data_IF_785264683783
#
_entry.id   IF_785264683783
#
_cell.length_a   1.000
_cell.length_b   1.000
_cell.length_c   1.000
_cell.angle_alpha   90.00
_cell.angle_beta   90.00
_cell.angle_gamma   90.00
#
_symmetry.space_group_name_H-M   'P 1'
#
loop_
_entity.id
_entity.type
_entity.pdbx_description
1 polymer ?
#
# COMPACT_ATOMS: atom_id res chain seq x y z
N UNK A 1 22.50 19.51 -3.74
CA UNK A 1 21.37 18.44 -4.22
C UNK A 1 20.02 18.79 -3.47
N UNK A 2 19.19 19.69 -4.36
CA UNK A 2 17.96 20.56 -3.79
C UNK A 2 16.99 18.69 -3.38
N UNK A 3 16.13 19.09 -2.40
CA UNK A 3 14.78 18.21 -2.09
C UNK A 3 14.10 17.77 -3.16
N UNK A 4 13.81 18.22 -4.20
CA UNK A 4 13.21 18.00 -5.53
C UNK A 4 14.10 17.80 -6.11
N UNK A 5 15.65 17.54 -6.67
CA UNK A 5 16.12 17.42 -7.60
C UNK A 5 16.54 15.42 -7.12
N UNK A 6 16.35 15.40 -5.18
CA UNK A 6 16.21 14.04 -5.21
C UNK A 6 15.39 12.85 -5.61
N UNK A 7 14.09 13.59 -5.65
CA UNK A 7 12.34 13.14 -5.50
C UNK A 7 12.58 13.04 -6.95
N UNK A 8 12.68 13.79 -7.68
CA UNK A 8 12.61 13.75 -9.09
C UNK A 8 13.93 11.91 -9.65
N UNK A 9 14.33 11.51 -8.84
CA UNK A 9 15.20 10.52 -9.26
C UNK A 9 14.14 9.14 -8.75
N UNK A 10 13.32 9.24 -7.82
CA UNK A 10 12.34 8.44 -7.26
C UNK A 10 11.53 7.50 -8.11
N UNK A 11 11.45 6.64 -7.93
CA UNK A 11 10.55 5.40 -8.88
C UNK A 11 8.71 6.22 -8.11
N UNK A 12 7.99 5.82 -9.63
CA UNK A 12 7.02 6.08 -9.06
C UNK A 12 6.05 5.25 -8.07
N UNK A 13 6.62 4.57 -6.95
CA UNK A 13 6.61 3.52 -6.26
C UNK A 13 6.56 4.61 -5.01
N UNK A 14 8.19 4.96 -4.74
CA UNK A 14 8.63 5.77 -3.58
C UNK A 14 7.94 7.05 -3.60
N UNK A 15 7.45 7.99 -4.82
CA UNK A 15 6.98 8.98 -5.03
C UNK A 15 5.51 8.82 -4.76
N UNK A 16 4.97 7.84 -4.31
CA UNK A 16 3.68 7.56 -3.79
C UNK A 16 4.13 7.00 -2.26
N UNK A 17 4.99 6.45 -1.99
CA UNK A 17 4.64 6.09 -0.51
C UNK A 17 5.18 7.92 0.36
N UNK A 18 6.01 8.71 -0.81
CA UNK A 18 6.61 10.07 0.05
C UNK A 18 5.11 10.80 0.14
N UNK A 19 3.99 10.94 -0.71
CA UNK A 19 3.17 11.57 -0.68
C UNK A 19 1.69 10.60 0.23
N UNK A 20 1.84 9.48 0.71
CA UNK A 20 1.03 9.10 1.57
C UNK A 20 0.75 9.74 2.85
N UNK A 21 -0.29 9.83 3.45
CA UNK A 21 -0.46 10.40 4.98
C UNK A 21 0.60 9.75 6.40
N UNK A 22 0.68 8.14 5.79
CA UNK A 22 1.37 7.36 7.04
C UNK A 22 2.65 7.61 6.92
N UNK A 23 3.17 8.11 5.85
CA UNK A 23 5.05 8.64 5.56
C UNK A 23 5.49 9.97 6.58
N UNK A 24 6.58 9.58 7.57
CA UNK A 24 7.38 10.13 8.08
C UNK A 24 7.83 11.59 7.61
N UNK A 25 7.75 12.09 6.44
CA UNK A 25 8.07 12.99 5.46
C UNK A 25 7.83 14.13 5.86
N UNK A 26 8.25 15.32 5.54
CA UNK A 26 8.06 16.73 5.92
C UNK A 26 6.45 16.88 4.50
N UNK A 27 5.73 18.09 5.08
CA UNK A 27 4.48 18.23 4.24
C UNK A 27 5.41 19.02 2.96
N UNK A 28 6.62 19.66 3.01
CA UNK A 28 7.22 20.21 1.87
C UNK A 28 7.36 18.95 1.07
N UNK A 29 8.08 18.12 1.57
CA UNK A 29 8.57 16.40 0.79
C UNK A 29 6.96 15.91 -0.05
N UNK A 30 6.14 16.49 0.80
CA UNK A 30 5.06 15.71 0.53
C UNK A 30 4.33 16.27 -0.69
N UNK A 31 4.75 18.05 -0.37
CA UNK A 31 3.95 18.76 -1.73
C UNK A 31 4.68 18.28 -2.70
N UNK A 32 5.87 18.37 -3.01
CA UNK A 32 6.88 17.95 -3.98
C UNK A 32 6.65 16.88 -4.76
N UNK A 33 5.94 16.18 -3.98
CA UNK A 33 6.01 14.33 -4.59
C UNK A 33 5.05 14.68 -5.27
N UNK A 34 3.80 15.31 -4.47
CA UNK A 34 2.49 15.22 -5.49
C UNK A 34 2.24 16.21 -6.80
N UNK A 35 3.19 17.11 -6.51
CA UNK A 35 3.63 17.87 -7.44
C UNK A 35 4.03 17.60 -8.98
N UNK A 36 5.28 16.72 -8.40
CA UNK A 36 5.98 15.72 -9.92
C UNK A 36 4.68 14.68 -10.12
N UNK A 37 4.25 14.19 -9.20
CA UNK A 37 3.43 13.12 -9.70
C UNK A 37 2.06 14.14 -10.58
N UNK A 38 1.71 14.87 -10.45
CA UNK A 38 0.54 15.57 -11.25
C UNK A 38 1.68 15.86 -12.52
N UNK A 39 2.39 16.61 -12.45
CA UNK A 39 3.08 16.96 -13.96
C UNK A 39 3.48 15.69 -14.76
N UNK A 40 3.54 14.24 -14.09
CA UNK A 40 3.57 13.26 -15.14
C UNK A 40 2.59 12.60 -15.57
N UNK A 41 2.30 13.17 -16.37
CA UNK A 41 0.73 12.36 -17.25
C UNK A 41 1.11 11.08 -18.01
N UNK A 42 2.34 10.71 -18.42
CA UNK A 42 2.82 9.24 -18.64
C UNK A 42 2.35 8.08 -17.93
N UNK A 43 2.83 7.85 -16.25
CA UNK A 43 2.25 7.15 -15.27
C UNK A 43 0.75 7.07 -14.91
N UNK A 44 0.49 5.90 -14.84
CA UNK A 44 -0.84 5.51 -14.36
C UNK A 44 -0.91 5.73 -12.78
N UNK A 45 -0.13 6.74 -12.19
CA UNK A 45 0.09 6.68 -10.17
C UNK A 45 -1.50 5.87 -9.87
N UNK A 46 -2.77 6.49 -10.10
CA UNK A 46 -3.74 5.68 -9.52
C UNK A 46 -3.83 4.11 -9.60
N UNK A 47 -2.97 3.67 -10.24
CA UNK A 47 -3.03 2.22 -10.81
C UNK A 47 -1.92 1.79 -9.97
N UNK A 48 -0.67 1.94 -10.02
CA UNK A 48 0.62 2.32 -9.07
C UNK A 48 -0.03 1.96 -7.65
N UNK A 49 -0.70 3.61 -7.06
CA UNK A 49 -0.97 3.56 -5.57
C UNK A 49 -1.82 2.19 -5.33
N UNK A 50 -3.06 1.97 -6.18
CA UNK A 50 -3.19 0.18 -5.92
C UNK A 50 -2.59 -0.78 -5.75
N UNK A 51 -1.85 -0.91 -6.32
CA UNK A 51 -0.74 -2.13 -6.15
C UNK A 51 0.25 -1.96 -5.01
N UNK A 52 0.26 -0.78 -4.81
CA UNK A 52 1.18 -0.15 -3.25
C UNK A 52 0.50 -0.56 -2.37
N UNK A 53 -0.71 -0.08 -2.29
CA UNK A 53 -1.48 -0.27 -1.42
C UNK A 53 -1.88 -1.65 -1.18
N UNK A 54 -2.30 -2.50 -1.74
CA UNK A 54 -2.40 -4.04 -1.92
C UNK A 54 -1.40 -4.85 -1.55
N UNK A 55 -0.05 -4.55 -1.63
CA UNK A 55 1.55 -5.43 -0.88
C UNK A 55 1.31 -4.87 -0.06
N UNK A 56 1.01 -3.72 0.63
CA UNK A 56 1.29 -3.25 2.08
C UNK A 56 0.52 -3.46 3.13
N UNK A 57 -1.14 -3.77 2.61
CA UNK A 57 -1.83 -4.13 3.27
C UNK A 57 -1.54 -5.51 3.45
N UNK A 58 -1.61 -6.62 2.33
CA UNK A 58 -0.69 -7.84 2.48
C UNK A 58 0.21 -7.90 3.62
N UNK A 59 1.10 -7.16 3.41
CA UNK A 59 2.44 -7.71 4.19
C UNK A 59 1.77 -7.37 5.90
N UNK A 60 1.03 -6.39 6.37
CA UNK A 60 0.48 -5.67 7.33
C UNK A 60 -0.60 -6.07 7.94
N UNK A 61 -1.67 -6.86 7.46
CA UNK A 61 -2.78 -7.43 7.48
C UNK A 61 -3.03 -7.60 8.92
N UNK A 62 -2.14 -8.17 10.26
CA UNK A 62 -2.61 -8.58 11.15
C UNK A 62 -2.34 -7.71 11.89
N UNK A 63 -1.42 -6.19 11.87
CA UNK A 63 -1.74 -5.09 12.27
C UNK A 63 -2.97 -4.31 12.17
N UNK A 64 -3.00 -4.46 10.88
CA UNK A 64 -4.08 -2.95 10.05
C UNK A 64 -5.69 -3.95 10.98
N UNK A 65 -5.53 -5.04 10.98
CA UNK A 65 -7.29 -6.06 12.07
C UNK A 65 -6.83 -5.54 13.07
N UNK A 66 -5.42 -5.64 14.19
CA UNK A 66 -5.96 -5.46 15.52
C UNK A 66 -6.37 -3.77 15.80
N UNK A 67 -5.58 -2.84 14.71
CA UNK A 67 -5.55 -1.62 15.37
C UNK A 67 -7.59 -0.96 14.54
N UNK A 68 -7.78 -2.07 14.35
CA UNK A 68 -9.31 -1.45 13.36
C UNK A 68 -9.57 -0.08 12.84
N UNK A 69 -8.56 0.03 11.96
CA UNK A 69 -8.48 1.51 11.49
C UNK A 69 -8.37 1.22 9.81
N UNK A 70 -8.80 1.62 8.90
CA UNK A 70 -8.93 1.72 7.38
C UNK A 70 -7.77 2.53 6.96
N UNK A 71 -6.69 2.43 6.88
CA UNK A 71 -5.86 2.70 5.97
C UNK A 71 -6.29 4.29 5.07
N UNK A 72 -5.90 5.30 5.15
CA UNK A 72 -5.89 6.12 4.39
C UNK A 72 -4.79 6.93 3.40
N UNK A 73 -5.61 6.98 2.18
CA UNK A 73 -4.78 6.89 1.10
C UNK A 73 -4.54 8.36 0.38
N UNK A 74 -3.47 9.20 0.20
CA UNK A 74 -4.02 10.49 -0.65
C UNK A 74 -4.27 10.41 -2.36
N UNK A 75 -4.55 8.81 -2.60
CA UNK A 75 -5.05 8.76 -4.05
C UNK A 75 -5.91 8.22 -4.31
N UNK A 76 -6.59 7.10 -3.34
CA UNK A 76 -7.64 6.38 -3.10
C UNK A 76 -8.70 6.66 -2.20
N UNK A 77 -9.63 6.74 -3.25
CA UNK A 77 -11.15 6.80 -2.15
C UNK A 77 -11.46 6.43 -1.33
N UNK A 78 -12.03 6.51 0.41
CA UNK A 78 -12.04 5.43 1.13
C UNK A 78 -12.74 4.32 1.07
N UNK A 79 -14.13 4.29 -0.12
CA UNK A 79 -14.84 3.27 -0.40
C UNK A 79 -13.41 2.28 -1.28
N UNK A 80 -12.96 2.92 -2.47
CA UNK A 80 -11.83 1.87 -2.80
C UNK A 80 -11.08 1.19 -2.04
N UNK A 81 -10.76 2.29 -0.84
CA UNK A 81 -9.73 1.44 -0.08
C UNK A 81 -10.67 0.52 0.73
N UNK A 82 -11.80 0.49 1.10
CA UNK A 82 -12.44 -0.82 1.71
C UNK A 82 -12.31 -1.91 1.08
N UNK A 83 -13.02 -1.62 -0.17
CA UNK A 83 -12.82 -2.83 -1.12
C UNK A 83 -11.33 -3.60 -1.28
N UNK A 84 -10.33 -2.61 -1.28
CA UNK A 84 -9.31 -3.53 -1.17
C UNK A 84 -8.53 -4.41 -0.25
N UNK A 85 -9.11 -3.97 0.70
CA UNK A 85 -8.61 -4.29 2.41
C UNK A 85 -9.69 -5.55 2.38
N UNK A 86 -10.81 -5.33 2.12
CA UNK A 86 -12.05 -6.84 1.64
C UNK A 86 -11.14 -7.75 0.76
N UNK A 87 -10.72 -7.51 -0.48
CA UNK A 87 -10.12 -8.47 -1.21
C UNK A 87 -8.88 -9.02 -0.50
N UNK A 88 -7.83 -8.27 -0.07
CA UNK A 88 -6.26 -8.73 0.58
C UNK A 88 -6.85 -9.63 1.92
N UNK A 89 -8.29 -9.27 2.82
CA UNK A 89 -8.77 -9.81 4.00
C UNK A 89 -8.91 -11.43 3.23
N UNK A 90 -9.96 -11.55 2.16
CA UNK A 90 -10.12 -12.89 1.46
C UNK A 90 -8.73 -13.42 1.68
N UNK A 91 -8.14 -13.16 0.67
CA UNK A 91 -6.49 -13.59 0.11
C UNK A 91 -5.96 -14.41 1.61
N UNK A 92 -5.98 -12.91 2.50
CA UNK A 92 -5.44 -13.65 3.84
C UNK A 92 -6.00 -14.90 4.74
N UNK A 93 -7.20 -14.88 4.64
CA UNK A 93 -8.22 -16.00 4.85
C UNK A 93 -7.92 -17.10 4.26
N UNK A 94 -8.26 -17.23 2.50
CA UNK A 94 -7.94 -18.67 2.38
C UNK A 94 -6.60 -18.84 2.35
N UNK A 95 -5.29 -18.37 2.93
CA UNK A 95 -4.14 -18.79 2.94
C UNK A 95 -4.31 -19.46 4.46
N UNK A 96 -4.65 -18.63 5.02
CA UNK A 96 -4.72 -19.35 6.62
C UNK A 96 -5.95 -20.59 6.79
N UNK A 97 -6.56 -21.00 6.05
CA UNK A 97 -7.92 -21.85 5.56
C UNK A 97 -6.61 -23.24 4.77
N UNK A 98 -5.69 -22.31 3.98
CA UNK A 98 -4.71 -23.85 3.33
C UNK A 98 -3.41 -23.91 4.28
N UNK A 99 -3.09 -23.06 5.02
CA UNK A 99 -2.58 -23.48 5.96
C UNK A 99 -2.83 -24.06 7.52
N UNK A 100 -4.08 -24.31 7.69
CA UNK A 100 -5.25 -24.73 8.47
C UNK A 100 -5.60 -26.39 7.83
N UNK A 101 -5.20 -26.49 6.71
CA UNK A 101 -5.21 -27.92 6.09
C UNK A 101 -3.76 -28.95 6.82
N UNK A 102 -4.30 -29.64 7.95
CA UNK A 102 -4.17 -30.16 8.87
C UNK A 102 -2.64 -30.85 8.38
N UNK A 103 -1.63 -30.16 8.48
CA UNK A 103 -0.07 -31.22 8.43
C UNK A 103 0.03 -32.08 8.68
N UNK A 104 -0.30 -32.38 9.83
CA UNK A 104 -0.06 -33.63 10.71
C UNK A 104 -0.95 -34.82 10.67
N UNK A 105 -2.00 -34.43 9.59
CA UNK A 105 -2.57 -36.00 8.78
C UNK A 105 -1.31 -36.51 7.69
N UNK A 106 -0.48 -35.88 7.12
CA UNK A 106 0.74 -36.39 6.48
C UNK A 106 2.09 -36.65 7.16
N UNK A 107 2.45 -36.36 8.39
CA UNK A 107 3.27 -36.47 9.06
C UNK A 107 3.38 -38.62 9.81
N UNK A 108 1.89 -39.36 9.46
CA UNK A 108 2.18 -40.73 9.97
C UNK A 108 2.30 -41.53 8.51
N UNK A 109 4.03 -41.53 8.32
CA UNK A 109 4.10 -42.46 7.30
C UNK A 109 5.39 -42.86 8.23
#
# INVERSE_FOLDING_TARGET
MSLKEKLLKYDAKELIFVAEPHSDFTDEAKNIALDIIRNNKEINFKAEAKNYWKQHIQKNIKSILKSKKIPLSCFIVDKEMKLILEDCFEEWKEEQDLFGIDTTKYWVV
#
